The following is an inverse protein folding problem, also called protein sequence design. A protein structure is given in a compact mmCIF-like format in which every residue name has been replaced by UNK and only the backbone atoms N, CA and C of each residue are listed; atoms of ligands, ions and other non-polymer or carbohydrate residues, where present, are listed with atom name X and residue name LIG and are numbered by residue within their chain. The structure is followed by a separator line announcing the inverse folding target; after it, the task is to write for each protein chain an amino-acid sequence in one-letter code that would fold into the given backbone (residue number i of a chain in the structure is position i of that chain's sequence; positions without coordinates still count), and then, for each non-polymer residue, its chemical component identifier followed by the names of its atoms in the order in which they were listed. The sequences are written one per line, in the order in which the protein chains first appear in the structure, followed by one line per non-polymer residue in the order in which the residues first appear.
data_IF_630963922312
#
_entry.id   IF_630963922312
#
_cell.length_a   1.000
_cell.length_b   1.000
_cell.length_c   1.000
_cell.angle_alpha   90.00
_cell.angle_beta   90.00
_cell.angle_gamma   90.00
#
_symmetry.space_group_name_H-M   'P 1'
#
loop_
_entity.id
_entity.type
_entity.pdbx_description
1 polymer ?
#
# COMPACT_ATOMS: atom_id res chain seq x y z
N UNK A 1 18.99 1.70 5.00
CA UNK A 1 17.88 1.69 3.57
C UNK A 1 17.26 2.86 4.10
N UNK A 2 18.04 3.71 3.09
CA UNK A 2 16.57 5.13 3.44
C UNK A 2 15.59 4.79 2.66
N UNK A 3 14.66 5.20 2.97
CA UNK A 3 13.23 4.97 2.43
C UNK A 3 12.35 3.31 2.52
N UNK A 4 12.96 2.65 3.48
CA UNK A 4 12.24 1.73 4.18
C UNK A 4 11.99 1.19 5.18
N UNK A 5 10.66 1.18 5.40
CA UNK A 5 10.22 1.38 7.00
C UNK A 5 9.60 0.10 6.96
N UNK A 6 9.79 -0.40 7.96
CA UNK A 6 10.05 -1.91 8.32
C UNK A 6 8.87 -2.44 9.51
N UNK A 7 7.41 -2.60 9.57
CA UNK A 7 6.99 -2.01 10.97
C UNK A 7 6.74 -3.15 12.37
N UNK A 8 7.43 -2.51 13.28
CA UNK A 8 7.97 -3.78 14.57
C UNK A 8 7.07 -3.56 15.61
N UNK A 9 6.17 -2.70 15.09
CA UNK A 9 4.92 -3.11 16.25
C UNK A 9 3.95 -4.29 16.62
N UNK A 10 3.77 -4.68 17.88
CA UNK A 10 3.29 -6.03 18.11
C UNK A 10 2.23 -6.52 17.39
N UNK A 11 1.22 -5.25 17.63
CA UNK A 11 0.02 -5.36 16.99
C UNK A 11 -0.24 -5.93 15.49
N UNK A 12 0.44 -5.23 14.55
CA UNK A 12 1.07 -5.53 13.28
C UNK A 12 1.22 -7.00 13.41
N UNK A 13 2.56 -7.24 14.08
CA UNK A 13 3.25 -8.40 13.71
C UNK A 13 2.41 -10.05 13.95
N UNK A 14 1.62 -9.46 15.20
CA UNK A 14 0.10 -10.62 15.33
C UNK A 14 -1.14 -10.70 14.74
N UNK A 15 -1.00 -9.44 13.72
CA UNK A 15 -2.34 -9.97 12.75
C UNK A 15 -1.45 -10.28 11.94
N UNK A 16 -0.31 -10.13 11.26
CA UNK A 16 0.46 -10.94 9.70
C UNK A 16 0.18 -12.06 10.50
N UNK A 17 0.99 -12.71 11.81
CA UNK A 17 0.63 -14.31 11.97
C UNK A 17 -0.45 -14.92 11.62
N UNK A 18 -1.30 -14.52 12.31
CA UNK A 18 -2.65 -14.80 11.99
C UNK A 18 -2.73 -14.43 10.20
N UNK A 19 -2.95 -13.70 9.62
CA UNK A 19 -2.83 -13.47 8.36
C UNK A 19 -2.13 -15.39 7.74
N UNK A 20 -0.97 -15.46 7.84
CA UNK A 20 -0.03 -16.42 7.42
C UNK A 20 -0.78 -17.70 7.64
N UNK A 21 -1.53 -17.92 8.73
CA UNK A 21 -1.71 -19.42 8.96
C UNK A 21 -2.90 -19.48 7.82
N UNK A 22 -2.35 -21.05 7.38
CA UNK A 22 -3.14 -21.32 6.11
C UNK A 22 -4.81 -21.85 6.46
N UNK A 23 -5.85 -21.57 7.58
CA UNK A 23 -6.39 -22.38 8.20
C UNK A 23 -7.63 -20.91 8.66
N UNK A 24 -6.63 -19.94 7.94
CA UNK A 24 -7.64 -18.32 7.90
C UNK A 24 -8.68 -18.05 7.14
N UNK A 25 -9.72 -18.42 7.08
CA UNK A 25 -10.97 -18.42 6.15
C UNK A 25 -10.72 -16.57 5.40
N UNK A 26 -11.32 -17.03 3.96
CA UNK A 26 -11.49 -15.64 3.60
C UNK A 26 -11.99 -14.28 3.89
N UNK A 27 -13.20 -14.74 4.78
CA UNK A 27 -13.68 -13.49 5.11
C UNK A 27 -12.87 -12.63 6.77
N UNK A 28 -12.09 -13.94 7.46
CA UNK A 28 -11.13 -13.47 8.23
C UNK A 28 -9.83 -12.93 7.80
N UNK A 29 -9.28 -13.10 6.78
CA UNK A 29 -8.18 -12.81 5.74
C UNK A 29 -8.66 -11.49 5.54
N UNK A 30 -9.23 -10.93 4.57
CA UNK A 30 -9.86 -9.84 4.59
C UNK A 30 -10.23 -8.69 5.53
N UNK A 31 -10.57 -8.89 6.80
CA UNK A 31 -10.60 -8.54 8.27
C UNK A 31 -9.26 -7.91 8.12
N UNK A 32 -8.52 -9.35 8.46
CA UNK A 32 -7.00 -8.41 8.80
C UNK A 32 -6.35 -7.72 7.97
N UNK A 33 -6.15 -7.87 6.58
CA UNK A 33 -5.49 -7.15 5.45
C UNK A 33 -6.37 -5.73 5.68
N UNK A 34 -7.38 -5.36 5.80
CA UNK A 34 -7.84 -4.03 6.65
C UNK A 34 -7.08 -3.54 8.16
N UNK A 35 -7.10 -4.24 8.70
CA UNK A 35 -7.02 -4.08 10.15
C UNK A 35 -5.53 -3.61 10.31
N UNK A 36 -4.49 -4.70 9.25
CA UNK A 36 -3.19 -4.44 9.45
C UNK A 36 -2.50 -2.85 8.00
N UNK A 37 -3.42 -2.39 7.34
CA UNK A 37 -3.87 -1.74 6.76
C UNK A 37 -4.29 -0.37 7.37
N UNK A 38 -4.87 -0.44 8.39
CA UNK A 38 -5.07 0.76 8.93
C UNK A 38 -3.61 1.31 10.35
N UNK A 39 -3.15 0.34 10.45
CA UNK A 39 -2.09 0.30 11.76
C UNK A 39 -0.97 1.05 10.79
N UNK A 40 -0.34 0.47 9.73
CA UNK A 40 0.62 1.08 8.71
C UNK A 40 -0.19 2.11 7.89
N UNK A 41 -1.22 2.17 7.75
CA UNK A 41 -1.40 3.66 6.74
C UNK A 41 -1.60 4.70 8.37
N UNK A 42 -1.67 4.54 9.67
CA UNK A 42 -1.65 5.59 10.60
C UNK A 42 -0.07 6.01 10.69
N UNK A 43 0.88 4.86 10.59
CA UNK A 43 2.13 5.33 10.20
C UNK A 43 3.06 6.03 9.19
N UNK A 44 2.26 5.67 7.60
CA UNK A 44 2.88 5.86 6.61
C UNK A 44 2.43 7.35 6.42
N UNK A 45 1.42 8.09 6.88
CA UNK A 45 0.28 9.49 7.03
C UNK A 45 0.98 9.98 7.88
N UNK A 46 2.13 9.76 8.96
CA UNK A 46 2.23 10.81 9.92
C UNK A 46 2.92 11.84 9.33
N UNK A 47 3.61 11.76 8.17
CA UNK A 47 3.76 13.17 7.76
C UNK A 47 2.92 14.13 7.14
N UNK A 48 1.54 13.59 7.25
CA UNK A 48 0.35 14.64 6.28
C UNK A 48 0.64 15.98 6.62
N UNK A 49 0.93 17.13 5.63
CA UNK A 49 1.24 18.45 6.11
C UNK A 49 -0.46 18.75 6.55
N UNK A 50 -0.02 19.80 7.56
CA UNK A 50 -1.42 19.98 8.17
C UNK A 50 -1.72 21.62 8.24
N UNK A 51 -2.57 22.35 8.77
CA UNK A 51 -2.73 23.86 8.65
C UNK A 51 -3.74 24.41 9.66
N UNK A 52 -2.88 25.34 10.21
CA UNK A 52 -4.72 26.30 11.00
C UNK A 52 -5.55 26.66 10.73
N UNK A 53 -6.51 25.99 10.99
CA UNK A 53 -7.79 26.70 11.20
C UNK A 53 -8.92 27.03 12.31
N UNK A 54 -9.62 28.37 11.90
CA UNK A 54 -10.39 28.62 13.25
C UNK A 54 -11.83 27.48 12.86
N UNK A 55 -11.59 27.28 14.22
CA UNK A 55 -12.90 26.03 14.32
C UNK A 55 -13.62 26.92 15.68
N UNK A 56 -14.99 26.77 15.59
CA UNK A 56 -15.97 27.31 16.98
C UNK A 56 -16.17 25.95 17.17
N UNK A 57 -16.07 25.94 18.68
CA UNK A 57 -15.83 24.75 19.43
C UNK A 57 -17.30 24.89 20.39
N UNK A 58 -18.03 24.24 21.61
CA UNK A 58 -18.88 24.75 22.04
C UNK A 58 -18.53 25.59 23.00
N UNK A 59 -17.33 26.35 23.16
CA UNK A 59 -17.18 27.08 24.73
C UNK A 59 -16.80 28.35 23.63
N UNK A 60 -15.55 28.24 23.19
CA UNK A 60 -15.06 29.17 22.56
C UNK A 60 -14.62 28.95 20.74
N UNK A 61 -14.02 30.07 20.16
CA UNK A 61 -13.40 29.94 18.61
C UNK A 61 -12.22 29.63 18.79
N UNK A 62 -11.23 28.81 18.17
CA UNK A 62 -9.81 28.57 18.63
C UNK A 62 -9.18 28.05 16.94
N UNK A 63 -7.98 28.73 17.34
CA UNK A 63 -7.40 28.11 15.99
C UNK A 63 -6.50 26.29 15.87
N UNK A 64 -7.17 25.68 15.30
CA UNK A 64 -6.58 23.86 15.62
C UNK A 64 -6.36 24.22 13.84
N UNK A 65 -5.12 22.78 13.95
CA UNK A 65 -4.53 21.80 12.98
C UNK A 65 -5.55 21.17 12.12
N UNK A 66 -5.29 21.30 10.75
CA UNK A 66 -6.55 20.29 9.60
C UNK A 66 -5.73 19.83 8.90
N UNK A 67 -5.81 18.55 8.31
CA UNK A 67 -5.25 18.05 7.10
C UNK A 67 -5.30 19.07 6.04
N UNK A 68 -4.66 19.53 5.20
CA UNK A 68 -4.47 21.03 4.37
C UNK A 68 -4.27 20.26 2.80
N UNK A 69 -4.61 20.76 1.83
CA UNK A 69 -4.41 20.76 0.35
C UNK A 69 -5.04 19.73 -0.43
N UNK A 70 -4.87 19.44 -1.36
CA UNK A 70 -5.28 17.90 -2.08
C UNK A 70 -4.65 17.09 -1.18
N UNK A 71 -5.24 16.38 -0.25
CA UNK A 71 -4.68 15.38 0.42
C UNK A 71 -4.26 14.37 0.28
N UNK A 72 -4.67 12.92 -0.48
CA UNK A 72 -4.07 11.71 -1.26
C UNK A 72 -4.86 11.50 -1.87
N UNK A 73 -4.28 10.10 -2.47
CA UNK A 73 -5.14 9.23 -3.22
C UNK A 73 -4.24 7.80 -2.71
N UNK A 74 -5.48 7.12 -3.05
CA UNK A 74 -5.00 5.48 -2.58
C UNK A 74 -4.61 4.73 -3.67
N UNK A 75 -3.91 4.01 -4.25
CA UNK A 75 -3.78 3.15 -5.60
C UNK A 75 -4.04 2.13 -5.53
N UNK A 76 -4.81 1.44 -5.22
CA UNK A 76 -4.75 -0.26 -5.37
C UNK A 76 -4.22 -0.69 -6.41
N UNK A 77 -3.01 -1.71 -6.59
CA UNK A 77 -2.50 -2.56 -7.59
C UNK A 77 -3.71 -4.15 -7.70
N UNK A 78 -4.43 -3.83 -8.51
CA UNK A 78 -5.23 -4.49 -8.97
C UNK A 78 -4.61 -6.51 -9.19
N UNK A 79 -4.90 -7.17 -8.75
CA UNK A 79 -6.24 -7.24 -8.02
C UNK A 79 -6.32 -7.04 -6.01
N UNK A 80 -5.33 -7.73 -5.50
CA UNK A 80 -5.07 -7.93 -4.08
C UNK A 80 -4.87 -6.35 -3.31
N UNK A 81 -4.97 -5.55 -4.00
CA UNK A 81 -4.40 -4.42 -3.43
C UNK A 81 -5.85 -3.77 -3.18
N UNK A 82 -6.47 -3.55 -3.53
CA UNK A 82 -8.21 -3.47 -3.38
C UNK A 82 -8.48 -4.16 -2.06
N UNK A 83 -8.02 -4.88 -1.01
CA UNK A 83 -8.10 -5.45 -0.09
C UNK A 83 -7.84 -4.83 1.49
N UNK A 84 -7.15 -2.81 0.40
CA UNK A 84 -6.07 -2.20 1.46
C UNK A 84 -6.88 -1.00 1.06
N UNK A 85 -7.72 -0.73 0.48
CA UNK A 85 -8.12 0.75 -0.06
C UNK A 85 -9.30 1.22 0.97
N UNK A 86 -9.90 0.35 1.81
CA UNK A 86 -10.84 0.53 2.71
C UNK A 86 -9.94 0.95 4.34
N UNK A 87 -8.96 0.63 4.13
CA UNK A 87 -7.82 0.94 5.61
C UNK A 87 -7.35 2.77 5.51
N UNK A 88 -7.02 2.57 4.29
CA UNK A 88 -6.82 4.69 4.02
C UNK A 88 -7.77 5.14 4.10
N UNK A 89 -9.03 4.94 3.84
CA UNK A 89 -10.51 5.26 3.26
C UNK A 89 -11.10 5.89 4.89
N UNK A 90 -10.55 4.97 5.31
CA UNK A 90 -11.02 4.81 7.24
C UNK A 90 -10.39 5.72 7.69
N UNK A 91 -9.05 5.89 7.64
CA UNK A 91 -8.17 7.05 8.19
C UNK A 91 -8.84 8.61 7.58
N UNK A 92 -8.61 8.39 6.20
CA UNK A 92 -8.87 10.05 5.38
C UNK A 92 -10.30 9.80 4.56
N UNK A 93 -11.33 9.74 5.15
CA UNK A 93 -12.11 9.64 4.11
C UNK A 93 -12.55 10.62 3.03
N UNK A 94 -11.58 11.60 2.84
CA UNK A 94 -11.21 12.20 1.68
C UNK A 94 -10.65 12.43 0.94
N UNK A 95 -9.71 10.85 0.85
CA UNK A 95 -9.06 10.51 -0.07
C UNK A 95 -9.63 9.99 -1.37
N UNK A 96 -9.37 10.14 -2.56
CA UNK A 96 -9.84 9.65 -4.13
C UNK A 96 -8.47 8.41 -4.17
N UNK A 97 -9.75 7.55 -4.87
CA UNK A 97 -8.97 6.38 -5.42
C UNK A 97 -9.00 6.32 -6.93
N UNK A 98 -7.31 5.66 -7.08
CA UNK A 98 -7.31 5.53 -8.68
C UNK A 98 -7.00 4.42 -8.04
N UNK A 99 -6.69 3.53 -9.47
CA UNK A 99 -6.40 1.82 -10.21
C UNK A 99 -5.49 1.68 -11.11
N UNK A 100 -4.60 0.88 -10.84
CA UNK A 100 -3.61 0.28 -11.96
C UNK A 100 -3.34 -1.08 -11.66
N UNK A 101 -4.03 -1.42 -13.12
CA UNK A 101 -4.18 -3.33 -13.41
C UNK A 101 -3.52 -3.47 -14.30
N UNK A 102 -2.65 -4.23 -13.60
CA UNK A 102 -0.96 -5.09 -14.30
C UNK A 102 -2.03 -6.19 -14.36
N UNK A 103 -1.34 -6.82 -15.48
CA UNK A 103 -1.12 -8.62 -15.52
C UNK A 103 0.16 -8.49 -16.41
N UNK A 104 0.89 -9.62 -15.38
CA UNK A 104 2.12 -10.47 -16.10
C UNK A 104 1.78 -11.49 -17.60
N UNK A 105 2.86 -10.98 -18.31
CA UNK A 105 2.86 -11.88 -19.74
C UNK A 105 2.99 -12.93 -19.27
N UNK A 106 2.45 -14.21 -19.78
CA UNK A 106 2.65 -15.87 -19.43
C UNK A 106 3.98 -16.47 -19.86
N UNK A 107 4.93 -15.94 -20.68
CA UNK A 107 6.13 -16.11 -21.52
C UNK A 107 7.13 -15.45 -20.66
N UNK A 108 6.96 -14.26 -21.06
CA UNK A 108 8.39 -12.82 -20.65
C UNK A 108 8.19 -12.77 -18.75
N UNK A 109 7.05 -12.84 -18.39
CA UNK A 109 6.35 -12.57 -16.86
C UNK A 109 6.85 -10.76 -16.51
N UNK A 110 7.16 -10.31 -17.86
CA UNK A 110 6.75 -8.77 -17.64
C UNK A 110 5.54 -8.32 -17.37
N UNK A 111 5.73 -7.21 -16.54
CA UNK A 111 4.36 -6.60 -16.07
C UNK A 111 4.00 -5.55 -16.97
N UNK A 112 2.13 -5.52 -17.53
CA UNK A 112 1.88 -5.25 -18.89
C UNK A 112 0.53 -4.47 -18.14
N UNK A 113 0.47 -3.22 -18.31
CA UNK A 113 -0.81 -2.17 -18.11
C UNK A 113 -1.77 -2.91 -18.78
N UNK A 114 -3.14 -2.79 -18.06
CA UNK A 114 -4.46 -3.30 -19.09
C UNK A 114 -5.49 -1.89 -18.55
N UNK A 115 -4.72 -1.71 -17.20
CA UNK A 115 -6.37 -0.75 -16.50
C UNK A 115 -5.26 0.69 -15.73
N UNK A 116 -5.38 1.74 -16.44
CA UNK A 116 -4.74 2.69 -15.18
C UNK A 116 -5.70 4.23 -15.05
N UNK A 117 -6.55 4.44 -14.20
CA UNK A 117 -7.30 5.89 -13.80
C UNK A 117 -7.03 6.13 -12.83
N UNK A 118 -5.98 7.22 -12.78
CA UNK A 118 -5.88 7.75 -11.39
C UNK A 118 -6.53 9.22 -11.17
N UNK A 119 -6.48 10.11 -9.92
CA UNK A 119 -7.47 10.99 -9.90
C UNK A 119 -6.99 12.32 -10.25
N UNK A 120 -7.78 13.12 -10.19
CA UNK A 120 -6.78 14.43 -10.93
C UNK A 120 -6.32 15.35 -10.43
N UNK A 121 -5.14 15.93 -10.33
CA UNK A 121 -4.41 16.90 -9.95
C UNK A 121 -3.61 15.56 -9.01
N UNK A 122 -3.15 14.59 -9.62
CA UNK A 122 -2.52 13.63 -9.28
C UNK A 122 -1.12 14.22 -8.73
N UNK A 123 -0.07 15.38 -9.13
CA UNK A 123 1.10 16.10 -8.85
C UNK A 123 0.77 17.10 -7.60
N UNK A 124 -0.80 17.04 -7.26
CA UNK A 124 -0.55 17.67 -5.50
C UNK A 124 -1.19 16.68 -4.37
N UNK A 125 -1.28 15.64 -4.77
CA UNK A 125 -1.42 14.30 -3.65
C UNK A 125 -0.09 13.82 -3.35
N UNK A 126 -0.38 13.24 -1.98
CA UNK A 126 0.16 12.07 -1.72
C UNK A 126 -0.59 10.59 -2.55
N UNK A 127 0.10 10.14 -3.31
CA UNK A 127 -0.08 9.05 -3.67
C UNK A 127 0.22 7.56 -2.66
N UNK A 128 -0.71 7.01 -2.03
CA UNK A 128 -0.04 6.13 -1.71
C UNK A 128 -0.16 4.51 -2.09
N UNK A 129 0.32 3.79 -2.60
CA UNK A 129 0.39 3.01 -3.51
C UNK A 129 0.34 1.59 -2.74
N UNK A 130 -0.54 0.60 -2.84
CA UNK A 130 -1.25 -0.17 -1.75
C UNK A 130 -0.93 -1.81 -2.65
N UNK A 131 -0.57 -2.72 -2.06
CA UNK A 131 -0.29 -4.17 -2.30
C UNK A 131 0.28 -5.67 -1.29
N UNK A 132 -1.08 -6.36 -0.87
CA UNK A 132 -0.43 -6.71 0.27
C UNK A 132 1.18 -7.66 0.31
N UNK A 133 1.59 -7.64 -0.95
CA UNK A 133 2.86 -8.18 -1.24
C UNK A 133 3.76 -7.58 -2.20
N UNK A 134 4.79 -7.45 -2.08
CA UNK A 134 5.97 -7.22 -2.72
C UNK A 134 7.06 -8.39 -2.84
N UNK A 135 6.76 -9.29 -3.86
CA UNK A 135 7.59 -10.52 -4.47
C UNK A 135 8.70 -9.81 -4.87
N UNK A 136 8.71 -9.75 -6.05
CA UNK A 136 9.78 -9.85 -7.27
C UNK A 136 9.85 -8.15 -7.45
N UNK A 137 9.08 -7.40 -6.96
CA UNK A 137 8.93 -5.66 -7.23
C UNK A 137 8.33 -5.35 -8.79
N UNK A 138 8.67 -6.70 -9.82
CA UNK A 138 8.10 -5.66 -10.93
C UNK A 138 6.60 -4.70 -11.30
N UNK A 139 5.70 -5.60 -10.29
CA UNK A 139 4.43 -5.12 -10.46
C UNK A 139 4.29 -3.51 -9.62
N UNK A 140 5.01 -3.39 -8.38
CA UNK A 140 5.38 -2.39 -7.62
C UNK A 140 5.87 -1.31 -8.66
N UNK A 141 7.15 -1.48 -9.03
CA UNK A 141 7.86 -0.44 -10.06
C UNK A 141 6.89 -0.46 -10.72
N UNK A 142 6.56 -1.16 -12.04
CA UNK A 142 5.47 -0.10 -13.00
C UNK A 142 4.28 0.39 -12.48
N UNK A 143 3.84 -0.24 -11.56
CA UNK A 143 2.79 1.08 -10.76
C UNK A 143 3.08 2.32 -10.18
N UNK A 144 4.40 2.50 -9.91
CA UNK A 144 5.24 3.60 -9.66
C UNK A 144 5.36 4.35 -10.96
N UNK A 145 6.25 4.14 -11.54
CA UNK A 145 6.52 4.37 -12.84
C UNK A 145 4.96 4.92 -13.81
N UNK A 146 3.89 4.29 -13.55
CA UNK A 146 2.57 4.80 -13.59
C UNK A 146 2.21 5.85 -13.12
N UNK A 147 2.40 6.17 -12.33
CA UNK A 147 1.88 7.20 -11.58
C UNK A 147 2.66 8.47 -11.74
N UNK A 148 4.24 7.91 -11.59
CA UNK A 148 5.20 9.23 -11.98
C UNK A 148 4.81 9.67 -13.15
N UNK A 149 4.53 8.94 -14.34
CA UNK A 149 4.05 9.03 -15.85
C UNK A 149 2.84 9.87 -16.23
N UNK A 150 1.93 9.91 -14.83
CA UNK A 150 0.68 10.92 -14.60
C UNK A 150 0.70 11.92 -13.58
N UNK A 151 2.21 12.28 -13.46
CA UNK A 151 3.04 13.65 -12.95
C UNK A 151 2.59 13.04 -11.27
N UNK A 152 2.27 12.00 -10.87
CA UNK A 152 2.86 11.74 -9.57
C UNK A 152 4.22 12.10 -8.99
N UNK A 153 4.30 12.56 -7.97
CA UNK A 153 5.22 13.59 -7.43
C UNK A 153 5.97 12.64 -5.73
N UNK A 154 4.48 13.01 -4.98
CA UNK A 154 5.17 12.32 -3.44
C UNK A 154 4.39 11.35 -3.65
N UNK A 155 5.18 9.72 -3.56
CA UNK A 155 4.78 8.45 -4.14
C UNK A 155 5.06 7.85 -2.38
N UNK A 156 4.35 6.82 -2.16
CA UNK A 156 4.45 6.16 -0.95
C UNK A 156 3.95 4.89 -1.22
N UNK A 157 4.23 3.49 -0.78
CA UNK A 157 4.31 2.18 -1.38
C UNK A 157 4.16 1.37 0.00
N UNK A 158 2.67 0.88 0.12
CA UNK A 158 2.98 0.47 1.06
C UNK A 158 2.25 -1.17 1.12
N UNK A 159 2.99 -2.68 1.81
CA UNK A 159 3.00 -3.98 1.53
C UNK A 159 2.93 -4.23 2.78
N UNK A 160 1.98 -5.84 3.26
CA UNK A 160 1.78 -6.25 4.13
C UNK A 160 2.80 -7.07 4.57
N UNK A 161 3.76 -7.92 2.99
CA UNK A 161 4.50 -9.09 3.72
C UNK A 161 5.59 -8.10 2.28
N UNK A 162 7.00 -8.30 2.16
CA UNK A 162 8.22 -8.40 1.06
C UNK A 162 9.46 -9.14 1.32
N UNK A 163 9.37 -9.67 0.17
CA UNK A 163 10.75 -10.42 -0.23
C UNK A 163 12.05 -9.16 -0.29
N UNK A 164 13.08 -9.81 0.41
CA UNK A 164 14.37 -8.87 -0.38
C UNK A 164 14.39 -8.54 -1.25
N UNK A 165 14.37 -9.62 -2.65
CA UNK A 165 14.18 -8.85 -4.01
C UNK A 165 13.56 -8.11 -4.26
N UNK A 166 12.22 -7.77 -4.34
CA UNK A 166 11.38 -7.08 -4.04
C UNK A 166 12.03 -5.62 -4.32
N UNK A 167 12.43 -5.31 -2.60
CA UNK A 167 12.30 -4.31 -2.12
C UNK A 167 13.95 -3.66 -2.67
N UNK A 168 15.47 -4.82 -2.56
CA UNK A 168 16.03 -4.17 -3.56
C UNK A 168 15.89 -3.24 -4.99
N UNK A 169 14.70 -4.56 -5.63
CA UNK A 169 14.44 -3.80 -6.95
C UNK A 169 13.70 -2.59 -6.88
N UNK A 170 12.99 -2.28 -5.88
CA UNK A 170 12.29 -1.03 -5.93
C UNK A 170 13.38 0.34 -5.65
N UNK A 171 14.59 -0.40 -4.52
CA UNK A 171 15.22 0.71 -4.16
C UNK A 171 16.37 1.16 -5.30
N UNK A 172 16.75 0.26 -5.91
CA UNK A 172 17.40 0.99 -7.30
C UNK A 172 16.43 1.31 -8.44
N UNK A 173 15.28 1.55 -8.75
CA UNK A 173 14.59 1.93 -9.77
C UNK A 173 13.92 2.84 -9.00
N UNK A 174 13.51 3.30 -7.98
CA UNK A 174 12.29 4.38 -7.58
C UNK A 174 13.11 4.63 -5.56
N UNK A 175 14.48 5.41 -5.77
CA UNK A 175 14.93 5.26 -4.10
C UNK A 175 14.41 6.16 -3.90
N UNK A 176 13.46 7.37 -4.35
CA UNK A 176 12.37 8.06 -3.68
C UNK A 176 11.19 8.12 -3.94
N UNK A 177 10.90 6.97 -3.54
CA UNK A 177 9.59 6.21 -2.65
C UNK A 177 10.28 5.76 -1.43
N UNK A 178 8.54 6.03 -0.52
CA UNK A 178 9.07 5.31 0.85
C UNK A 178 8.17 4.04 1.05
N UNK A 179 9.02 3.02 1.17
CA UNK A 179 8.42 1.88 1.24
C UNK A 179 8.26 1.45 2.95
N UNK A 180 6.70 1.29 3.34
CA UNK A 180 6.18 0.97 4.45
C UNK A 180 5.59 -0.83 4.24
N UNK A 181 6.54 -1.47 4.69
CA UNK A 181 6.08 -2.65 4.86
C UNK A 181 6.41 -3.37 6.28
N UNK A 182 5.34 -4.39 6.81
CA UNK A 182 4.26 -4.84 7.65
C UNK A 182 5.59 -5.97 8.10
N UNK A 183 5.73 -6.67 7.47
CA UNK A 183 7.28 -7.93 7.19
C UNK A 183 8.35 -8.00 6.56
N UNK A 184 9.33 -7.74 6.77
CA UNK A 184 10.05 -8.35 5.51
C UNK A 184 10.33 -10.06 5.66
N UNK A 185 10.25 -10.71 4.64
CA UNK A 185 10.66 -12.32 4.82
C UNK A 185 11.96 -12.26 4.30
N UNK A 186 11.87 -13.81 4.59
CA UNK A 186 13.54 -14.11 4.09
C UNK A 186 13.96 -14.41 2.77
N UNK A 187 12.96 -14.70 1.67
CA UNK A 187 13.71 -14.91 0.21
C UNK A 187 12.14 -15.09 -0.29
N UNK A 188 12.79 -15.16 -1.75
CA UNK A 188 11.61 -15.64 -2.96
C UNK A 188 12.01 -17.32 -2.99
N UNK A 189 11.14 -18.26 -3.21
CA UNK A 189 11.10 -19.56 -3.76
C UNK A 189 11.48 -19.49 -5.41
N UNK A 190 11.77 -21.01 -5.73
CA UNK A 190 11.76 -20.57 -7.37
C UNK A 190 10.38 -20.31 -8.38
N UNK A 191 9.52 -20.70 -7.60
CA UNK A 191 8.33 -20.09 -8.15
C UNK A 191 7.67 -18.77 -7.87
N UNK A 192 9.16 -17.95 -7.31
CA UNK A 192 8.59 -16.45 -6.75
C UNK A 192 7.79 -16.04 -5.92
N UNK A 193 7.52 -17.00 -5.28
CA UNK A 193 6.73 -16.81 -3.94
C UNK A 193 7.32 -16.22 -2.90
N UNK A 194 6.79 -15.68 -1.93
CA UNK A 194 7.63 -15.39 -0.64
C UNK A 194 7.55 -16.19 0.60
N UNK A 195 8.92 -16.44 0.81
CA UNK A 195 8.68 -17.23 2.14
C UNK A 195 9.60 -16.74 3.43
N UNK A 196 8.43 -17.06 4.06
CA UNK A 196 7.62 -17.99 4.72
C UNK A 196 6.39 -17.81 4.29
N UNK A 197 6.14 -16.43 3.74
CA UNK A 197 5.03 -15.87 3.39
C UNK A 197 3.71 -16.03 3.84
N UNK A 198 2.48 -15.71 2.76
CA UNK A 198 1.27 -15.86 3.20
C UNK A 198 0.70 -16.23 2.14
N UNK A 199 1.13 -17.39 0.98
CA UNK A 199 0.82 -17.97 -0.37
C UNK A 199 0.06 -16.98 -1.07
N UNK A 200 -1.09 -16.72 -2.30
CA UNK A 200 -1.43 -16.24 -3.32
C UNK A 200 -2.53 -14.74 -2.06
N UNK A 201 -2.41 -13.44 -1.85
CA UNK A 201 -3.00 -12.74 -1.42
C UNK A 201 -4.36 -12.57 -2.03
N UNK A 202 -4.30 -12.58 -3.27
CA UNK A 202 -5.49 -12.21 -4.31
C UNK A 202 -6.51 -13.23 -4.04
N UNK A 203 -5.64 -14.78 -4.08
CA UNK A 203 -7.00 -15.80 -3.99
C UNK A 203 -7.20 -15.84 -2.46
N UNK A 204 -6.77 -15.65 -1.83
CA UNK A 204 -7.23 -15.52 0.10
C UNK A 204 -8.34 -14.12 0.62
N UNK A 205 -7.85 -13.25 -0.57
CA UNK A 205 -8.92 -12.10 -0.41
C UNK A 205 -10.09 -12.00 -1.25
N UNK A 206 -10.38 -12.88 -2.16
CA UNK A 206 -11.29 -12.96 -2.88
C UNK A 206 -11.83 -14.38 -3.34
N UNK A 207 -11.28 -15.09 -2.92
CA UNK A 207 -11.79 -16.80 -2.69
C UNK A 207 -11.57 -16.85 -3.65
N UNK A 208 -11.12 -17.18 -4.27
CA UNK A 208 -10.92 -17.67 -5.98
C UNK A 208 -10.43 -19.10 -6.35
N UNK A 209 -9.79 -19.36 -5.53
CA UNK A 209 -8.90 -21.13 -5.30
C UNK A 209 -9.77 -21.86 -3.90
#
# INVERSE_FOLDING_TARGET
MENVYIMNHPLIQHKISMLRNKNTGTNEFRKLVEEIGILMGYEALRDLPVENVEVETPIETCMTPMISGKKLAVIPVLRAGLGMVNSILTLVPSAKVGHVGLYRDPVTHEPHEYYCKLPEAIDERISVIVDPMLATGGSAEAAVDFVKKQGGKNIKFMCIIAAPEGVKKMQECHPDVDMYIGALDEQLNSHGYIVPGLGDAGDRIFGTK
#
